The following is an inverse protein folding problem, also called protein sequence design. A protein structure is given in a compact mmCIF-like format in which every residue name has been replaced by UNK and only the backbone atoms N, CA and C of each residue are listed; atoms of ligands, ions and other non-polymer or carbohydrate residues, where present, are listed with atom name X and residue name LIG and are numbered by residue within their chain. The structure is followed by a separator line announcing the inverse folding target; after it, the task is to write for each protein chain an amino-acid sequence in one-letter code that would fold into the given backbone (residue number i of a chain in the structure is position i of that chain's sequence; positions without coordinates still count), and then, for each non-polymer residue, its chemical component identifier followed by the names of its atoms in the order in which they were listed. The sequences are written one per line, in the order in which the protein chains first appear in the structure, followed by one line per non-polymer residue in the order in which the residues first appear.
data_IF_784186964818
#
_entry.id   IF_784186964818
#
_cell.length_a   1.000
_cell.length_b   1.000
_cell.length_c   1.000
_cell.angle_alpha   90.00
_cell.angle_beta   90.00
_cell.angle_gamma   90.00
#
_symmetry.space_group_name_H-M   'P 1'
#
loop_
_entity.id
_entity.type
_entity.pdbx_description
1 polymer ?
#
# COMPACT_ATOMS: atom_id res chain seq x y z
N UNK A 1 -3.65 24.70 0.79
CA UNK A 1 -3.91 23.53 0.16
C UNK A 1 -3.16 23.36 -0.92
N UNK A 2 -3.11 23.99 -1.95
CA UNK A 2 -2.62 23.84 -2.94
C UNK A 2 -0.39 23.81 -2.37
N UNK A 3 0.24 24.57 -2.03
CA UNK A 3 1.51 23.94 -1.38
C UNK A 3 1.33 22.98 -1.05
N UNK A 4 0.35 22.20 -0.56
CA UNK A 4 0.80 20.61 0.02
C UNK A 4 0.54 19.99 -1.74
N UNK A 5 0.00 20.42 -1.98
CA UNK A 5 -0.07 19.34 -3.18
C UNK A 5 0.94 19.49 -4.09
N UNK A 6 1.23 21.07 -4.20
CA UNK A 6 2.53 21.02 -5.16
C UNK A 6 3.81 20.20 -4.44
N UNK A 7 3.90 19.90 -3.19
CA UNK A 7 4.87 19.33 -2.36
C UNK A 7 4.78 18.02 -2.42
N UNK A 8 3.71 17.35 -2.37
CA UNK A 8 3.25 16.03 -2.70
C UNK A 8 3.61 15.18 -3.85
N UNK A 9 3.34 16.11 -5.11
CA UNK A 9 3.39 15.92 -6.52
C UNK A 9 5.19 16.23 -6.77
N UNK A 10 5.94 16.74 -5.92
CA UNK A 10 6.91 16.64 -6.38
C UNK A 10 7.89 15.03 -6.51
N UNK A 11 8.80 14.95 -7.39
CA UNK A 11 9.35 13.97 -7.85
C UNK A 11 10.14 13.11 -6.76
N UNK A 12 10.81 13.66 -6.05
CA UNK A 12 11.52 13.03 -5.03
C UNK A 12 10.62 13.02 -3.64
N UNK A 13 9.62 13.57 -3.18
CA UNK A 13 8.37 13.56 -2.01
C UNK A 13 7.71 11.78 -2.70
N UNK A 14 7.27 11.96 -3.82
CA UNK A 14 6.82 10.76 -4.61
C UNK A 14 7.86 9.20 -4.57
N UNK A 15 9.19 9.46 -5.14
CA UNK A 15 9.88 8.62 -4.54
C UNK A 15 10.03 7.83 -3.38
N UNK A 16 10.24 8.99 -2.21
CA UNK A 16 10.13 8.86 -0.48
C UNK A 16 8.57 8.03 -0.68
N UNK A 17 7.38 8.18 -0.50
CA UNK A 17 6.32 7.76 -0.63
C UNK A 17 6.37 6.50 -0.79
N UNK A 18 7.08 5.96 -2.20
CA UNK A 18 7.11 4.76 -3.04
C UNK A 18 8.13 3.92 -2.04
N UNK A 19 9.08 4.32 -1.49
CA UNK A 19 9.82 3.65 -0.44
C UNK A 19 9.14 3.09 0.74
N UNK A 20 8.77 4.37 1.25
CA UNK A 20 7.88 4.34 2.42
C UNK A 20 6.89 3.13 2.40
N UNK A 21 5.83 2.91 1.33
CA UNK A 21 4.59 2.20 1.00
C UNK A 21 5.36 0.65 0.68
N UNK A 22 6.42 0.64 0.00
CA UNK A 22 7.40 -0.86 -0.32
C UNK A 22 7.84 -1.03 1.89
N UNK A 23 8.34 -0.42 2.03
CA UNK A 23 8.92 -1.16 3.70
C UNK A 23 7.49 -1.05 4.02
N UNK A 24 6.46 -0.66 4.23
CA UNK A 24 4.91 -1.51 4.59
C UNK A 24 4.46 -2.61 4.19
N UNK A 25 4.87 -2.71 2.93
CA UNK A 25 4.20 -3.82 2.34
C UNK A 25 5.41 -5.00 2.95
N UNK A 26 6.86 -4.62 2.96
CA UNK A 26 7.75 -5.74 3.53
C UNK A 26 7.16 -6.00 5.33
N UNK A 27 6.65 -5.62 6.18
CA UNK A 27 5.57 -5.64 7.62
C UNK A 27 4.64 -6.54 7.18
N UNK A 28 4.19 -6.22 5.98
CA UNK A 28 3.01 -7.07 5.96
C UNK A 28 3.48 -8.65 5.19
N UNK A 29 4.24 -8.46 4.59
CA UNK A 29 5.60 -10.22 4.58
C UNK A 29 5.57 -10.47 5.48
N UNK A 30 6.19 -9.97 6.50
CA UNK A 30 6.78 -10.56 8.12
C UNK A 30 5.26 -10.67 8.81
N UNK A 31 4.36 -10.02 8.54
CA UNK A 31 3.62 -10.50 9.64
C UNK A 31 2.60 -11.92 8.52
N UNK A 32 2.51 -11.96 7.98
CA UNK A 32 2.36 -13.70 7.15
C UNK A 32 3.44 -14.39 7.32
N UNK A 33 4.63 -14.36 7.48
CA UNK A 33 5.92 -15.25 7.96
C UNK A 33 5.37 -15.60 9.66
N UNK A 34 5.09 -14.91 10.19
CA UNK A 34 4.91 -14.96 11.60
C UNK A 34 3.28 -15.22 12.42
N UNK A 35 2.35 -14.94 11.34
CA UNK A 35 0.92 -15.53 11.41
C UNK A 35 0.42 -17.04 11.82
N UNK A 36 0.17 -17.05 13.02
CA UNK A 36 -0.14 -18.09 13.53
C UNK A 36 -2.02 -18.62 13.47
N UNK A 37 -2.85 -17.88 12.85
CA UNK A 37 -3.78 -17.97 12.09
C UNK A 37 -4.22 -17.43 10.73
N UNK A 38 -4.97 -18.58 10.32
CA UNK A 38 -5.60 -17.47 8.92
C UNK A 38 -5.60 -16.45 8.31
N UNK A 39 -6.33 -15.87 9.45
CA UNK A 39 -7.03 -14.49 10.09
C UNK A 39 -5.88 -13.24 9.79
N UNK A 40 -4.89 -13.35 10.57
CA UNK A 40 -3.73 -13.28 10.81
C UNK A 40 -2.95 -13.30 9.33
N UNK A 41 -2.98 -14.62 8.55
CA UNK A 41 -2.38 -14.45 7.62
C UNK A 41 -3.30 -13.62 5.80
N UNK A 42 -4.24 -13.52 6.12
CA UNK A 42 -4.99 -12.93 5.65
C UNK A 42 -5.28 -11.41 5.48
N UNK A 43 -4.80 -10.91 6.74
CA UNK A 43 -4.48 -9.62 7.09
C UNK A 43 -3.27 -9.02 6.86
N UNK A 44 -2.14 -9.91 7.12
CA UNK A 44 -0.74 -9.65 6.19
C UNK A 44 -0.94 -9.56 4.69
N UNK A 45 -1.47 -10.56 4.08
CA UNK A 45 -1.66 -10.35 2.39
C UNK A 45 -2.41 -8.72 2.32
N UNK A 46 -3.41 -8.65 2.79
CA UNK A 46 -4.32 -7.00 2.54
C UNK A 46 -3.40 -6.12 2.70
N UNK A 47 -2.38 -6.05 3.63
CA UNK A 47 -1.43 -4.79 3.81
C UNK A 47 -0.23 -5.10 3.14
N UNK A 48 0.28 -6.11 2.81
CA UNK A 48 1.02 -6.57 1.21
C UNK A 48 0.68 -6.18 0.35
N UNK A 49 -0.54 -6.08 -0.34
CA UNK A 49 -1.39 -6.10 -1.73
C UNK A 49 -1.97 -4.65 -1.38
N UNK A 50 -2.05 -3.70 -0.47
CA UNK A 50 -2.63 -2.54 -0.19
C UNK A 50 -1.12 -1.40 -0.49
N UNK A 51 -0.10 -1.71 0.07
CA UNK A 51 1.03 -0.87 0.29
C UNK A 51 1.92 -1.10 -0.62
N UNK A 52 1.91 -2.02 -1.10
CA UNK A 52 2.61 -2.48 -2.66
C UNK A 52 2.22 -1.54 -3.92
N UNK A 53 0.39 -1.63 -3.87
CA UNK A 53 -0.36 -1.23 -4.77
C UNK A 53 0.23 0.29 -4.50
N UNK A 54 0.04 1.05 -3.27
CA UNK A 54 0.85 2.28 -3.19
C UNK A 54 1.97 2.54 -3.72
N UNK A 55 2.80 1.79 -3.34
CA UNK A 55 4.39 1.83 -3.94
C UNK A 55 4.44 2.30 -5.40
N UNK A 56 4.18 1.08 -6.05
CA UNK A 56 3.51 1.28 -7.48
C UNK A 56 2.65 2.77 -7.83
N UNK A 57 1.76 2.90 -7.48
CA UNK A 57 1.14 4.40 -7.78
C UNK A 57 2.33 5.58 -7.45
N UNK A 58 2.61 5.73 -6.55
CA UNK A 58 3.51 7.00 -5.59
C UNK A 58 4.96 6.41 -7.08
N UNK A 59 5.66 5.57 -7.47
CA UNK A 59 6.61 5.07 -8.07
C UNK A 59 6.01 5.71 -9.79
N UNK A 60 4.55 5.18 -9.84
CA UNK A 60 4.87 5.68 -11.38
C UNK A 60 3.92 7.14 -11.46
N UNK A 61 3.60 7.44 -10.87
CA UNK A 61 3.10 9.27 -10.77
C UNK A 61 4.92 9.79 -10.34
N UNK A 62 5.61 9.57 -10.20
CA UNK A 62 7.08 9.72 -9.86
C UNK A 62 8.18 10.25 -11.63
N UNK A 63 7.09 9.41 -12.47
CA UNK A 63 7.78 9.23 -14.01
C UNK A 63 6.56 9.60 -14.53
N UNK A 64 5.95 10.23 -14.21
CA UNK A 64 4.67 11.25 -14.81
C UNK A 64 3.50 10.30 -15.85
N UNK A 65 3.64 8.75 -14.74
CA UNK A 65 2.74 7.64 -15.31
C UNK A 65 1.62 7.93 -14.38
N UNK A 66 0.93 7.80 -14.67
CA UNK A 66 -1.18 7.32 -13.78
C UNK A 66 -1.19 5.80 -14.29
N UNK A 67 -1.89 4.70 -13.18
CA UNK A 67 -2.33 3.61 -13.79
C UNK A 67 -3.43 3.49 -12.81
N UNK A 68 -4.68 3.86 -13.04
CA UNK A 68 -5.80 4.09 -12.51
C UNK A 68 -6.69 2.67 -11.90
N UNK A 69 -5.54 1.82 -12.46
CA UNK A 69 -6.39 -0.05 -12.25
C UNK A 69 -5.96 -0.38 -10.87
N UNK A 70 -4.35 0.60 -10.79
CA UNK A 70 -4.10 0.21 -9.09
C UNK A 70 -4.83 0.86 -7.92
N UNK A 71 -5.73 1.73 -8.28
CA UNK A 71 -7.03 1.75 -7.35
C UNK A 71 -7.44 0.57 -6.98
N UNK A 72 -7.71 -0.34 -8.05
CA UNK A 72 -8.70 -1.27 -7.44
C UNK A 72 -7.68 -2.88 -6.23
N UNK A 73 -6.17 -2.99 -6.78
CA UNK A 73 -5.51 -3.35 -5.80
C UNK A 73 -5.76 -3.12 -4.59
N UNK A 74 -5.27 -1.44 -4.36
CA UNK A 74 -5.63 -0.53 -3.22
C UNK A 74 -6.84 -1.14 -2.42
N UNK A 75 -8.23 -0.95 -2.91
CA UNK A 75 -9.30 -1.54 -2.67
C UNK A 75 -9.81 -2.70 -2.02
N UNK A 76 -8.83 -3.59 -2.93
CA UNK A 76 -9.09 -4.64 -2.28
C UNK A 76 -8.14 -5.12 -1.06
N UNK A 77 -6.92 -4.51 -0.91
CA UNK A 77 -5.86 -4.43 0.05
C UNK A 77 -6.63 -3.68 1.54
N UNK A 78 -7.80 -2.67 1.12
CA UNK A 78 -8.34 -2.14 2.08
C UNK A 78 -9.84 -2.97 3.15
N UNK A 79 -10.25 -3.94 1.82
CA UNK A 79 -11.18 -4.49 2.28
C UNK A 79 -10.99 -5.84 2.50
N UNK A 80 -9.86 -6.32 2.47
CA UNK A 80 -8.88 -7.89 2.98
C UNK A 80 -8.80 -6.98 4.45
N UNK A 81 -7.81 -5.97 5.11
CA UNK A 81 -7.80 -5.45 6.67
C UNK A 81 -9.02 -5.49 7.24
N UNK A 82 -10.57 -4.79 6.73
CA UNK A 82 -11.17 -4.30 7.05
C UNK A 82 -12.16 -5.63 7.31
N UNK A 83 -12.23 -6.50 6.39
CA UNK A 83 -13.32 -7.70 6.79
C UNK A 83 -12.28 -8.55 8.06
N UNK A 84 -10.90 -8.90 7.89
CA UNK A 84 -10.23 -9.24 9.23
C UNK A 84 -10.63 -8.92 10.41
N UNK A 85 -10.84 -7.77 10.76
CA UNK A 85 -10.99 -7.18 12.33
C UNK A 85 -12.42 -7.34 12.37
N UNK A 86 -13.17 -8.16 11.40
CA UNK A 86 -14.67 -8.44 11.81
C UNK A 86 -14.19 -10.34 11.94
N UNK A 87 -13.42 -10.82 11.29
CA UNK A 87 -13.45 -12.40 11.19
C UNK A 87 -12.27 -12.62 12.53
N UNK A 88 -12.26 -11.78 13.60
CA UNK A 88 -11.81 -12.47 15.12
C UNK A 88 -12.62 -12.89 16.02
#
# INVERSE_FOLDING_TARGET
MEAFWQFVNKRSVRLALAVFCLLLAIQGIYRIYLAQTNVEMFRGAGELVLWFAWSLVNYLRANGKVAPKLNIAVNVGIAMIVVSWFMG
#
